data_IF_725908500742
#
_entry.id   IF_725908500742
#
_cell.length_a   1.000
_cell.length_b   1.000
_cell.length_c   1.000
_cell.angle_alpha   90.00
_cell.angle_beta   90.00
_cell.angle_gamma   90.00
#
_symmetry.space_group_name_H-M   'P 1'
#
loop_
_entity.id
_entity.type
_entity.pdbx_description
1 polymer ?
#
# COMPACT_ATOMS: atom_id res chain seq x y z
N UNK A 1 -13.06 -11.54 -25.34
CA UNK A 1 -12.32 -11.98 -23.43
C UNK A 1 -12.63 -10.09 -22.91
N UNK A 2 -13.25 -10.46 -21.47
CA UNK A 2 -13.18 -9.06 -20.65
C UNK A 2 -11.63 -9.13 -20.28
N UNK A 3 -11.07 -7.65 -19.65
CA UNK A 3 -9.91 -8.01 -19.43
C UNK A 3 -9.73 -8.44 -17.98
N UNK A 4 -8.59 -8.86 -17.74
CA UNK A 4 -8.30 -9.10 -16.09
C UNK A 4 -8.29 -7.58 -15.28
N UNK A 5 -8.68 -7.81 -14.05
CA UNK A 5 -9.12 -6.77 -13.21
C UNK A 5 -7.35 -5.69 -12.90
N UNK A 6 -6.48 -6.03 -13.00
CA UNK A 6 -5.50 -5.67 -13.19
C UNK A 6 -4.89 -5.09 -14.22
N UNK A 7 -5.76 -5.45 -15.52
CA UNK A 7 -5.38 -4.73 -16.63
C UNK A 7 -6.91 -3.43 -16.66
N UNK A 8 -7.97 -3.96 -16.13
CA UNK A 8 -8.78 -2.36 -16.05
C UNK A 8 -8.19 -1.06 -15.24
N UNK A 9 -7.59 -1.68 -14.34
CA UNK A 9 -7.34 -0.97 -13.37
C UNK A 9 -6.23 0.02 -14.09
N UNK A 10 -4.72 -0.44 -14.76
CA UNK A 10 -3.92 -0.36 -15.52
C UNK A 10 -4.92 0.89 -16.77
N UNK A 11 -5.55 0.24 -17.05
CA UNK A 11 -5.97 1.07 -18.53
C UNK A 11 -6.66 2.59 -17.72
N UNK A 12 -7.54 2.51 -16.12
CA UNK A 12 -7.96 3.65 -15.71
C UNK A 12 -7.06 4.23 -15.23
N UNK A 13 -5.54 3.92 -15.24
CA UNK A 13 -4.88 4.71 -14.11
C UNK A 13 -4.00 4.74 -15.51
N UNK A 14 -3.84 4.72 -16.77
CA UNK A 14 -3.27 4.85 -18.14
C UNK A 14 -3.86 6.31 -18.22
N UNK A 15 -5.31 6.27 -18.17
CA UNK A 15 -6.19 7.48 -18.82
C UNK A 15 -6.21 8.63 -18.28
N UNK A 16 -6.23 8.24 -16.52
CA UNK A 16 -6.32 9.42 -15.71
C UNK A 16 -4.98 10.21 -15.73
N UNK A 17 -3.55 9.12 -15.71
CA UNK A 17 -2.22 10.03 -16.25
C UNK A 17 -2.23 10.92 -17.33
N UNK A 18 -2.52 10.52 -18.66
CA UNK A 18 -2.90 11.29 -19.65
C UNK A 18 -3.88 12.95 -19.24
N UNK A 19 -5.03 12.90 -18.40
CA UNK A 19 -5.47 14.11 -18.12
C UNK A 19 -4.37 14.84 -17.05
N UNK A 20 -4.11 14.08 -16.30
CA UNK A 20 -2.92 15.23 -14.92
C UNK A 20 -1.79 16.09 -16.40
N UNK A 21 -1.21 15.30 -17.19
CA UNK A 21 -0.12 15.41 -18.24
C UNK A 21 -0.75 16.60 -18.71
N UNK A 22 -2.13 17.00 -19.25
CA UNK A 22 -2.24 17.97 -19.70
C UNK A 22 -2.36 19.47 -18.72
N UNK A 23 -2.57 19.19 -17.08
CA UNK A 23 -1.86 20.23 -16.51
C UNK A 23 -0.46 20.69 -16.15
N UNK A 24 0.60 19.82 -16.57
CA UNK A 24 1.75 20.30 -16.14
C UNK A 24 2.72 20.47 -17.94
N UNK A 25 3.70 21.29 -17.70
CA UNK A 25 4.50 21.47 -18.90
C UNK A 25 5.15 20.64 -19.52
N UNK A 26 4.69 21.17 -21.56
CA UNK A 26 4.55 19.85 -22.14
C UNK A 26 5.70 19.35 -21.93
N UNK A 27 6.81 19.59 -21.51
CA UNK A 27 8.42 18.56 -21.58
C UNK A 27 8.35 17.44 -20.70
N UNK A 28 7.82 17.41 -19.77
CA UNK A 28 7.55 16.27 -18.74
C UNK A 28 6.74 15.26 -19.08
N UNK A 29 6.10 15.24 -20.34
CA UNK A 29 6.11 13.92 -21.01
C UNK A 29 6.61 12.91 -21.31
N UNK A 30 7.85 13.53 -22.00
CA UNK A 30 9.39 13.11 -21.96
C UNK A 30 9.72 11.91 -21.06
N UNK A 31 9.56 12.53 -19.72
CA UNK A 31 9.43 11.49 -18.08
C UNK A 31 8.78 10.42 -17.95
N UNK A 32 7.58 10.60 -18.29
CA UNK A 32 6.38 10.02 -17.84
C UNK A 32 6.74 8.71 -19.60
N UNK A 33 6.98 9.01 -20.79
CA UNK A 33 7.24 8.21 -21.17
C UNK A 33 8.63 7.50 -21.21
N UNK A 34 9.66 8.06 -20.44
CA UNK A 34 10.88 7.14 -20.63
C UNK A 34 10.71 6.26 -18.91
N UNK A 35 10.08 6.64 -18.15
CA UNK A 35 9.66 5.60 -16.64
C UNK A 35 8.45 4.56 -17.39
N UNK A 36 7.84 4.79 -18.53
CA UNK A 36 6.85 4.14 -18.65
C UNK A 36 6.38 2.58 -18.44
N UNK A 37 7.83 1.93 -19.03
CA UNK A 37 7.65 0.22 -18.76
C UNK A 37 8.69 -0.13 -17.14
N UNK A 38 9.24 1.07 -16.51
CA UNK A 38 10.19 0.63 -15.06
C UNK A 38 9.56 0.69 -14.07
N UNK A 39 7.45 1.99 -14.02
CA UNK A 39 6.98 2.30 -13.06
C UNK A 39 5.60 1.93 -13.26
N UNK A 40 5.01 1.60 -12.14
CA UNK A 40 4.00 1.18 -12.14
C UNK A 40 2.76 2.41 -12.51
N UNK A 41 1.35 2.25 -12.95
CA UNK A 41 0.60 3.07 -13.46
C UNK A 41 0.40 4.07 -12.56
N UNK A 42 0.51 3.58 -11.20
CA UNK A 42 -0.32 4.70 -9.56
C UNK A 42 0.69 5.35 -9.45
N UNK A 43 2.00 4.92 -9.87
CA UNK A 43 3.28 5.85 -9.16
C UNK A 43 3.77 6.79 -9.86
N UNK A 44 3.05 6.94 -11.09
CA UNK A 44 3.21 7.49 -12.46
C UNK A 44 2.58 8.59 -11.90
N UNK A 45 1.13 8.38 -11.64
CA UNK A 45 -0.22 8.92 -11.49
C UNK A 45 0.44 10.22 -10.38
N UNK A 46 1.08 9.76 -9.12
CA UNK A 46 1.79 10.21 -7.64
C UNK A 46 2.54 11.17 -8.18
N UNK A 47 3.20 11.00 -9.15
CA UNK A 47 4.71 11.59 -9.82
C UNK A 47 3.67 12.52 -10.41
N UNK A 48 2.75 12.92 -11.03
CA UNK A 48 2.53 13.91 -11.66
C UNK A 48 1.45 15.00 -10.88
N UNK A 49 1.12 14.27 -10.11
CA UNK A 49 0.44 14.88 -9.05
C UNK A 49 1.74 16.11 -8.21
N UNK A 50 2.42 15.66 -7.72
CA UNK A 50 3.90 15.89 -6.94
C UNK A 50 4.42 16.75 -8.03
N UNK A 51 4.68 16.79 -9.27
CA UNK A 51 5.52 17.51 -10.04
C UNK A 51 4.43 18.79 -10.28
N UNK A 52 2.91 18.63 -10.41
CA UNK A 52 1.95 19.65 -10.45
C UNK A 52 1.89 20.60 -9.31
N UNK A 53 2.39 20.04 -8.01
CA UNK A 53 2.69 20.84 -6.89
C UNK A 53 4.04 21.57 -6.71
N UNK A 54 5.02 21.31 -7.78
CA UNK A 54 6.04 21.60 -7.84
C UNK A 54 6.19 22.70 -8.97
N UNK A 55 5.71 23.15 -10.03
CA UNK A 55 5.12 23.66 -11.09
C UNK A 55 4.46 24.98 -10.12
N UNK A 56 3.39 24.58 -9.50
CA UNK A 56 2.75 25.41 -8.88
C UNK A 56 3.54 26.89 -8.38
N UNK A 57 4.17 25.63 -7.11
CA UNK A 57 5.02 26.71 -6.08
C UNK A 57 6.31 27.48 -7.42
N UNK A 58 6.67 27.12 -8.19
CA UNK A 58 7.47 27.82 -9.06
C UNK A 58 6.98 29.18 -9.64
N UNK A 59 5.87 28.63 -9.77
CA UNK A 59 4.65 29.81 -10.20
C UNK A 59 4.54 30.93 -9.06
N UNK A 60 3.99 30.08 -8.29
CA UNK A 60 3.31 31.18 -7.20
C UNK A 60 4.47 32.13 -6.08
N UNK A 61 5.54 31.50 -6.17
CA UNK A 61 6.36 31.24 -5.16
C UNK A 61 7.41 32.58 -5.57
N UNK A 62 8.31 31.75 -6.73
CA UNK A 62 9.12 32.16 -7.13
C UNK A 62 8.81 33.34 -8.40
N UNK A 63 7.94 32.86 -8.71
CA UNK A 63 7.14 34.39 -9.80
C UNK A 63 8.26 34.02 -11.40
N UNK A 64 8.12 32.87 -11.67
CA UNK A 64 8.85 32.51 -13.04
C UNK A 64 7.58 32.71 -13.97
N UNK A 65 7.14 32.33 -14.05
CA UNK A 65 6.34 32.63 -15.33
C UNK A 65 4.43 32.32 -14.74
N UNK A 66 4.15 33.50 -15.63
CA UNK A 66 2.31 33.76 -15.00
C UNK A 66 1.60 31.90 -15.24
N UNK A 67 1.87 31.11 -16.46
CA UNK A 67 1.56 29.86 -16.73
C UNK A 67 2.24 29.10 -16.41
N UNK A 68 1.90 27.70 -15.98
CA UNK A 68 2.52 26.32 -15.99
C UNK A 68 2.95 26.13 -17.15
N UNK A 69 2.31 25.99 -18.19
CA UNK A 69 2.41 25.60 -19.59
C UNK A 69 4.16 26.27 -19.98
N UNK A 70 3.94 27.32 -19.99
CA UNK A 70 5.25 28.19 -19.98
C UNK A 70 6.37 27.72 -19.68
N UNK A 71 6.89 27.06 -18.55
CA UNK A 71 8.00 26.40 -17.99
C UNK A 71 8.57 25.53 -18.91
N UNK A 72 10.01 25.97 -19.23
CA UNK A 72 10.75 24.79 -19.87
C UNK A 72 11.50 24.10 -19.23
N UNK A 73 12.51 23.18 -19.80
CA UNK A 73 14.00 22.39 -19.22
C UNK A 73 14.69 23.16 -18.58
N UNK A 74 15.21 24.47 -19.47
CA UNK A 74 16.01 25.52 -18.66
C UNK A 74 15.71 26.57 -17.48
N UNK A 75 14.30 26.54 -17.31
CA UNK A 75 13.88 26.93 -15.80
C UNK A 75 13.75 25.76 -15.35
N UNK A 76 13.83 24.43 -15.12
CA UNK A 76 13.80 23.86 -13.98
C UNK A 76 15.86 23.51 -14.08
N UNK A 77 16.54 23.74 -14.68
CA UNK A 77 18.04 23.40 -15.04
C UNK A 77 19.11 25.04 -13.81
N UNK A 78 17.90 26.19 -14.64
CA UNK A 78 18.26 27.34 -13.98
C UNK A 78 18.61 27.06 -12.35
N UNK A 79 17.44 26.48 -11.98
CA UNK A 79 16.88 26.60 -10.34
C UNK A 79 18.21 26.26 -9.28
N UNK A 80 18.19 27.18 -8.43
CA UNK A 80 19.70 27.07 -7.32
C UNK A 80 19.03 26.09 -6.25
N UNK A 81 20.18 25.25 -5.10
CA UNK A 81 20.15 24.30 -4.41
C UNK A 81 18.73 24.82 -3.35
N UNK A 82 19.42 26.49 -2.96
CA UNK A 82 18.56 27.13 -1.82
C UNK A 82 16.89 27.16 -2.57
N UNK A 83 16.42 27.46 -3.63
CA UNK A 83 15.07 27.58 -4.37
C UNK A 83 14.83 26.18 -3.83
N UNK A 84 15.45 24.99 -4.30
CA UNK A 84 14.54 24.10 -4.04
C UNK A 84 14.36 23.42 -2.44
N UNK A 85 15.33 23.95 -1.92
CA UNK A 85 15.29 23.54 -0.48
C UNK A 85 14.47 24.65 0.10
N UNK A 86 13.72 26.01 -0.21
CA UNK A 86 12.91 26.77 -0.23
C UNK A 86 11.68 26.06 -0.33
N UNK A 87 11.33 24.87 -1.56
CA UNK A 87 10.42 24.10 -2.03
C UNK A 87 10.12 23.24 -1.19
N UNK A 88 11.24 22.80 -0.46
CA UNK A 88 10.93 21.57 1.03
C UNK A 88 10.55 22.25 1.81
N UNK A 89 10.54 23.70 2.34
CA UNK A 89 9.70 24.60 3.04
C UNK A 89 8.47 24.86 2.91
N UNK A 90 7.87 25.41 1.95
CA UNK A 90 6.71 25.13 0.70
C UNK A 90 5.88 23.75 1.47
N UNK A 91 6.19 22.43 0.51
CA UNK A 91 6.07 21.27 1.16
C UNK A 91 5.69 21.15 2.66
N UNK A 92 5.83 22.12 3.58
CA UNK A 92 5.50 21.55 5.18
C UNK A 92 4.47 22.06 5.48
N UNK A 93 3.92 23.64 4.92
CA UNK A 93 2.79 24.16 4.81
C UNK A 93 2.61 24.88 3.47
N UNK A 94 0.90 24.58 2.87
CA UNK A 94 0.65 25.59 1.27
C UNK A 94 -0.78 26.06 1.25
N UNK A 95 -1.32 26.78 1.33
CA UNK A 95 -2.52 26.33 0.77
C UNK A 95 -2.76 25.76 -0.45
N UNK A 96 -4.22 26.18 -0.32
CA UNK A 96 -4.76 25.93 -2.10
C UNK A 96 -6.08 26.07 -2.63
N UNK A 97 -6.76 26.81 -3.23
CA UNK A 97 -7.80 27.26 -3.56
C UNK A 97 -8.59 25.98 -4.10
N UNK A 98 -9.66 25.83 -3.72
CA UNK A 98 -10.61 24.28 -4.08
C UNK A 98 -11.90 24.96 -3.77
N UNK A 99 -13.01 24.42 -5.24
CA UNK A 99 -14.33 24.62 -5.47
C UNK A 99 -14.82 23.43 -4.36
N UNK A 100 -15.72 24.35 -3.22
CA UNK A 100 -16.59 23.47 -2.56
C UNK A 100 -17.62 23.52 -3.26
N UNK A 101 -18.94 22.51 -2.21
CA UNK A 101 -19.89 21.97 -2.95
C UNK A 101 -21.09 22.63 -3.55
N UNK A 102 -20.85 24.13 -2.80
CA UNK A 102 -21.78 25.08 -3.66
C UNK A 102 -21.13 25.93 -4.93
N UNK A 103 -20.05 25.98 -5.36
CA UNK A 103 -19.18 25.99 -6.23
C UNK A 103 -18.82 27.57 -5.85
N UNK A 104 -18.19 27.73 -4.58
CA UNK A 104 -17.39 28.92 -4.01
C UNK A 104 -15.75 28.39 -3.63
N UNK A 105 -15.35 29.30 -4.42
CA UNK A 105 -13.37 28.84 -3.95
C UNK A 105 -13.19 29.07 -2.91
N UNK A 106 -12.90 28.20 -2.00
CA UNK A 106 -12.12 28.10 -0.87
C UNK A 106 -10.80 27.76 -0.08
N UNK A 107 -10.17 28.35 0.44
CA UNK A 107 -8.82 28.42 0.66
C UNK A 107 -8.44 27.26 2.03
N UNK A 108 -8.03 26.22 1.15
CA UNK A 108 -7.65 24.99 2.02
C UNK A 108 -5.88 24.97 2.50
N UNK A 109 -5.90 24.92 4.01
CA UNK A 109 -4.80 24.31 4.49
C UNK A 109 -4.34 23.61 4.13
N UNK A 110 -3.11 23.09 3.87
CA UNK A 110 -2.07 21.58 3.85
C UNK A 110 -0.86 21.39 4.25
N UNK A 111 -0.87 21.34 5.49
CA UNK A 111 0.01 20.25 6.53
C UNK A 111 0.79 18.73 5.59
N UNK A 112 1.87 18.73 5.37
CA UNK A 112 2.34 17.47 5.00
C UNK A 112 3.39 17.12 6.16
N UNK A 113 3.11 16.23 6.76
CA UNK A 113 4.43 15.40 7.14
C UNK A 113 5.45 15.04 6.55
N UNK A 114 6.64 14.65 7.80
CA UNK A 114 8.20 14.53 6.58
C UNK A 114 7.83 13.00 5.87
N UNK A 115 7.28 12.74 6.29
CA UNK A 115 7.03 11.16 5.26
C UNK A 115 6.53 11.76 3.63
N UNK A 116 5.20 12.59 4.09
CA UNK A 116 4.65 13.25 2.55
C UNK A 116 6.28 13.74 2.10
N UNK A 117 6.68 14.76 2.71
CA UNK A 117 7.72 15.70 1.87
C UNK A 117 8.61 15.01 1.48
N UNK A 118 9.37 13.98 2.03
CA UNK A 118 9.87 12.85 1.50
C UNK A 118 9.68 12.30 0.33
N UNK A 119 8.37 11.60 0.31
CA UNK A 119 8.05 10.91 -1.01
C UNK A 119 7.87 12.11 -2.15
N UNK A 120 7.15 13.37 -1.98
CA UNK A 120 7.27 13.98 -2.87
C UNK A 120 8.52 14.83 -3.78
N UNK A 121 9.65 15.22 -2.87
CA UNK A 121 11.16 15.18 -3.04
C UNK A 121 11.66 13.81 -3.66
N UNK A 122 11.12 12.69 -3.05
CA UNK A 122 11.82 11.46 -4.19
C UNK A 122 11.34 11.32 -5.64
N UNK A 123 9.95 12.00 -6.15
CA UNK A 123 9.22 12.22 -6.84
C UNK A 123 10.16 13.17 -7.94
N UNK A 124 10.44 14.90 -7.22
CA UNK A 124 11.31 15.51 -8.14
C UNK A 124 12.55 15.04 -8.13
N UNK A 125 13.50 14.26 -7.07
CA UNK A 125 14.41 13.62 -7.29
C UNK A 125 14.92 12.54 -8.63
N UNK A 126 13.61 11.96 -9.17
CA UNK A 126 13.38 10.99 -10.36
C UNK A 126 13.09 11.77 -11.33
N UNK A 127 12.57 12.84 -11.52
CA UNK A 127 12.05 13.60 -12.82
C UNK A 127 13.72 14.43 -13.24
N UNK A 128 14.20 15.00 -12.19
CA UNK A 128 15.72 15.48 -12.49
C UNK A 128 16.64 14.36 -13.29
N UNK A 129 16.75 13.11 -12.15
CA UNK A 129 17.35 12.42 -12.73
C UNK A 129 17.28 11.78 -14.16
N UNK A 130 15.87 11.61 -14.22
CA UNK A 130 15.51 11.44 -16.09
C UNK A 130 16.30 12.35 -16.72
N UNK A 131 16.02 13.52 -16.61
CA UNK A 131 16.23 15.12 -17.25
C UNK A 131 17.83 14.87 -17.60
N UNK A 132 18.86 14.45 -16.69
CA UNK A 132 19.94 14.44 -16.56
C UNK A 132 20.51 13.13 -17.49
N UNK A 133 19.77 11.95 -16.75
CA UNK A 133 20.11 10.83 -17.61
C UNK A 133 19.94 10.78 -19.46
N UNK A 134 19.14 11.65 -20.00
CA UNK A 134 18.23 11.86 -21.26
C UNK A 134 19.14 13.14 -21.45
N UNK A 135 19.86 14.00 -21.13
CA UNK A 135 21.34 14.54 -21.54
C UNK A 135 20.31 15.95 -21.60
N UNK A 136 18.82 16.10 -21.05
CA UNK A 136 18.34 17.49 -21.30
C UNK A 136 18.75 18.65 -20.26
N UNK A 137 19.27 18.05 -19.38
CA UNK A 137 20.10 19.15 -18.27
C UNK A 137 21.55 18.43 -18.18
N UNK A 138 22.43 19.51 -17.74
CA UNK A 138 23.98 19.58 -17.60
C UNK A 138 24.19 18.79 -16.24
N UNK A 139 23.20 19.04 -15.14
CA UNK A 139 23.47 18.75 -13.77
C UNK A 139 22.49 18.50 -12.86
N UNK A 140 22.33 17.47 -12.34
CA UNK A 140 21.04 16.96 -11.07
C UNK A 140 21.14 17.76 -9.82
N UNK A 141 20.79 19.43 -9.90
CA UNK A 141 20.91 19.59 -8.77
C UNK A 141 20.06 18.70 -7.34
N UNK A 142 18.80 18.34 -7.81
CA UNK A 142 18.00 17.88 -7.05
C UNK A 142 18.84 16.82 -6.13
N UNK A 143 19.21 15.75 -6.96
CA UNK A 143 20.25 14.94 -6.09
C UNK A 143 20.70 15.18 -4.74
N UNK A 144 21.01 16.61 -4.77
CA UNK A 144 22.04 17.18 -3.65
C UNK A 144 20.81 17.40 -2.43
N UNK A 145 19.96 17.28 -2.63
CA UNK A 145 18.87 17.58 -1.64
C UNK A 145 18.55 16.79 -0.19
N UNK A 146 19.04 16.90 0.84
CA UNK A 146 18.89 16.43 2.13
C UNK A 146 17.19 15.90 2.57
N UNK A 147 17.42 15.13 1.94
CA UNK A 147 15.95 14.52 2.89
C UNK A 147 15.74 14.16 4.37
N UNK A 148 13.92 14.92 4.68
CA UNK A 148 13.89 14.67 6.15
C UNK A 148 14.05 13.27 6.79
N UNK A 149 14.82 13.49 7.67
CA UNK A 149 15.10 12.25 8.94
C UNK A 149 13.19 11.70 8.76
N UNK A 150 13.14 10.45 8.97
CA UNK A 150 11.57 9.52 9.10
C UNK A 150 12.51 9.09 11.00
N UNK A 151 11.38 9.37 11.62
CA UNK A 151 11.17 9.03 12.51
C UNK A 151 11.42 7.18 12.43
N UNK A 152 11.60 6.06 13.33
CA UNK A 152 11.21 5.09 13.22
C UNK A 152 9.96 4.77 13.72
N UNK A 153 8.71 4.46 13.09
CA UNK A 153 7.14 4.32 13.83
C UNK A 153 7.90 2.56 14.23
N UNK A 154 7.12 3.02 16.00
CA UNK A 154 6.78 1.29 16.25
C UNK A 154 6.17 0.82 15.46
N UNK A 155 6.58 -0.88 15.19
CA UNK A 155 5.91 -1.83 14.21
C UNK A 155 4.91 -2.34 15.24
N UNK A 156 3.30 -1.85 14.93
CA UNK A 156 2.58 -1.77 15.53
C UNK A 156 1.83 -3.24 14.66
N UNK A 157 1.49 -4.20 15.04
CA UNK A 157 0.89 -5.61 14.75
C UNK A 157 -0.05 -6.54 16.10
N UNK A 158 -0.63 -7.23 15.82
CA UNK A 158 -1.77 -8.14 16.42
C UNK A 158 -0.58 -9.43 17.15
N UNK A 159 -0.89 -10.05 18.32
CA UNK A 159 -0.75 -11.32 18.90
C UNK A 159 -1.51 -11.84 18.56
N UNK A 160 -1.08 -13.65 18.59
CA UNK A 160 -2.00 -14.32 18.60
C UNK A 160 -3.45 -13.91 19.06
N UNK A 161 -3.65 -13.87 20.51
CA UNK A 161 -4.63 -13.60 21.34
C UNK A 161 -5.24 -12.71 20.46
N UNK A 162 -5.19 -11.81 20.53
CA UNK A 162 -5.54 -10.63 19.23
C UNK A 162 -6.00 -10.96 18.34
N UNK A 163 -5.63 -11.76 17.53
CA UNK A 163 -5.97 -12.40 15.85
C UNK A 163 -7.05 -12.96 16.32
N UNK A 164 -7.12 -13.85 17.63
CA UNK A 164 -8.14 -15.02 18.00
C UNK A 164 -9.49 -14.32 17.71
N UNK A 165 -9.31 -13.04 19.13
CA UNK A 165 -10.13 -12.45 19.33
C UNK A 165 -10.96 -10.94 18.27
N UNK A 166 -10.35 -10.87 17.22
CA UNK A 166 -10.26 -10.56 15.89
C UNK A 166 -11.34 -11.04 15.02
N UNK A 167 -10.92 -12.17 14.81
CA UNK A 167 -11.64 -13.56 14.25
C UNK A 167 -12.52 -13.71 14.58
N UNK A 168 -13.45 -13.93 16.22
CA UNK A 168 -14.22 -14.34 16.61
C UNK A 168 -15.06 -13.05 16.48
N UNK A 169 -14.55 -11.19 16.48
CA UNK A 169 -15.59 -10.66 16.48
C UNK A 169 -16.09 -10.35 15.12
N UNK A 170 -15.17 -10.57 14.07
CA UNK A 170 -15.38 -10.65 12.89
C UNK A 170 -16.84 -11.67 12.62
N UNK A 171 -16.54 -13.19 13.10
CA UNK A 171 -17.97 -13.97 12.90
C UNK A 171 -18.87 -13.57 13.85
N UNK A 172 -19.03 -13.30 15.19
CA UNK A 172 -20.20 -13.49 16.07
C UNK A 172 -20.83 -11.65 16.02
N UNK A 173 -19.68 -10.77 15.80
CA UNK A 173 -20.14 -8.89 16.06
C UNK A 173 -20.45 -8.69 17.33
N UNK A 174 -19.78 -9.34 18.30
CA UNK A 174 -20.77 -9.14 20.29
C UNK A 174 -20.44 -7.88 20.15
N UNK A 175 -19.50 -6.83 19.98
CA UNK A 175 -18.86 -5.88 20.33
C UNK A 175 -19.74 -4.46 19.31
N UNK A 176 -20.33 -4.86 18.09
CA UNK A 176 -20.94 -3.95 17.37
C UNK A 176 -22.16 -3.52 17.76
N UNK A 177 -22.23 -1.75 16.96
CA UNK A 177 -23.74 -1.75 17.48
C UNK A 177 -24.45 -2.26 16.57
N UNK A 178 -25.90 -1.77 17.27
CA UNK A 178 -26.73 -2.39 16.55
C UNK A 178 -27.48 -1.93 15.09
N UNK A 179 -27.20 -1.08 14.71
CA UNK A 179 -26.55 -0.67 12.81
C UNK A 179 -25.58 -1.59 12.30
N UNK A 180 -24.58 -1.42 12.93
CA UNK A 180 -23.59 -2.43 12.36
C UNK A 180 -24.04 -4.12 12.44
N UNK A 181 -25.00 -4.56 13.26
CA UNK A 181 -24.90 -5.84 13.24
C UNK A 181 -25.97 -6.34 12.19
N UNK A 182 -26.95 -5.18 11.92
CA UNK A 182 -27.61 -5.40 10.79
C UNK A 182 -27.32 -6.02 9.09
N UNK A 183 -25.69 -5.29 9.12
CA UNK A 183 -24.91 -5.41 8.06
C UNK A 183 -24.33 -6.28 8.24
N UNK A 184 -23.43 -7.09 9.50
CA UNK A 184 -22.68 -8.19 9.84
C UNK A 184 -23.44 -9.08 9.54
N UNK A 185 -24.92 -9.55 9.94
CA UNK A 185 -25.59 -10.69 9.44
C UNK A 185 -25.84 -11.43 7.91
N UNK A 186 -25.29 -10.00 6.94
CA UNK A 186 -25.52 -10.15 5.76
C UNK A 186 -24.02 -9.99 5.05
N UNK A 187 -23.22 -10.03 5.82
CA UNK A 187 -21.82 -10.23 5.33
C UNK A 187 -20.85 -10.67 6.11
N UNK A 188 -21.25 -11.39 7.12
CA UNK A 188 -19.88 -12.00 8.50
C UNK A 188 -19.41 -13.32 8.16
N UNK A 189 -20.01 -14.10 6.90
CA UNK A 189 -19.45 -15.05 6.57
C UNK A 189 -17.94 -14.65 5.09
N UNK A 190 -19.09 -13.40 4.44
CA UNK A 190 -17.71 -12.93 3.82
C UNK A 190 -16.51 -12.37 4.24
N UNK A 191 -16.67 -11.30 5.17
CA UNK A 191 -16.19 -10.50 6.10
C UNK A 191 -14.90 -11.54 6.95
N UNK A 192 -15.42 -12.75 7.22
CA UNK A 192 -14.71 -13.98 8.48
C UNK A 192 -13.71 -14.66 6.68
N UNK A 193 -14.17 -14.53 5.82
CA UNK A 193 -13.55 -15.10 4.36
C UNK A 193 -11.90 -14.78 4.30
N UNK A 194 -12.61 -13.12 3.82
CA UNK A 194 -11.36 -12.14 3.58
C UNK A 194 -10.37 -12.22 4.60
N UNK A 195 -10.68 -12.16 6.02
CA UNK A 195 -10.05 -11.67 7.23
C UNK A 195 -9.19 -13.04 6.89
N UNK A 196 -9.81 -14.22 7.22
CA UNK A 196 -9.07 -15.75 7.54
C UNK A 196 -8.19 -16.35 6.56
N UNK A 197 -8.45 -15.07 5.34
CA UNK A 197 -7.40 -15.23 3.87
C UNK A 197 -6.21 -14.76 3.96
N UNK A 198 -6.41 -13.25 4.72
CA UNK A 198 -5.21 -12.27 4.55
C UNK A 198 -4.29 -12.16 6.19
N UNK A 199 -5.07 -13.01 7.14
CA UNK A 199 -4.16 -13.89 8.15
C UNK A 199 -3.64 -14.81 8.14
N UNK A 200 -4.14 -15.23 7.03
CA UNK A 200 -3.85 -16.61 6.86
C UNK A 200 -2.57 -16.71 5.54
N UNK A 201 -2.53 -15.82 5.01
CA UNK A 201 -1.72 -15.96 3.58
C UNK A 201 -0.83 -14.89 3.45
N UNK A 202 -1.21 -13.94 4.21
CA UNK A 202 -0.28 -12.58 4.61
C UNK A 202 -0.46 -12.02 2.80
N UNK A 203 -1.47 -12.20 2.33
CA UNK A 203 -1.69 -11.69 1.15
C UNK A 203 -1.82 -10.04 1.00
N UNK A 204 -1.31 -9.07 0.34
CA UNK A 204 -1.70 -8.15 -0.16
C UNK A 204 -2.87 -7.54 -0.14
N UNK A 205 -3.66 -6.41 0.04
CA UNK A 205 -4.98 -5.80 0.01
C UNK A 205 -5.86 -5.68 -1.16
N UNK A 206 -4.61 -5.30 -2.06
CA UNK A 206 -5.05 -5.24 -3.34
C UNK A 206 -4.96 -6.79 -4.70
N UNK A 207 -4.39 -7.58 -3.71
CA UNK A 207 -4.21 -8.74 -4.30
C UNK A 207 -5.36 -9.42 -4.17
N UNK A 208 -5.93 -9.67 -2.63
CA UNK A 208 -7.17 -10.10 -2.04
C UNK A 208 -8.23 -9.85 -2.79
N UNK A 209 -8.57 -8.60 -3.14
CA UNK A 209 -9.40 -7.53 -3.56
C UNK A 209 -9.69 -8.02 -5.25
N UNK A 210 -8.31 -8.14 -6.05
CA UNK A 210 -8.27 -8.55 -6.87
C UNK A 210 -8.93 -10.02 -7.27
N UNK A 211 -8.69 -10.99 -6.41
CA UNK A 211 -9.05 -12.29 -7.28
C UNK A 211 -10.19 -12.61 -7.67
N UNK A 212 -10.31 -13.45 -8.57
CA UNK A 212 -11.22 -14.19 -9.34
C UNK A 212 -11.90 -15.62 -8.68
N UNK A 213 -12.43 -16.36 -9.33
CA UNK A 213 -12.99 -17.40 -9.03
C UNK A 213 -12.41 -18.57 -9.19
N UNK A 214 -11.60 -18.30 -10.68
CA UNK A 214 -10.87 -19.03 -11.40
C UNK A 214 -9.42 -18.91 -10.92
N UNK A 215 -9.16 -18.01 -9.76
CA UNK A 215 -7.52 -18.49 -9.18
C UNK A 215 -7.36 -18.96 -8.03
N UNK A 216 -8.70 -19.64 -7.53
CA UNK A 216 -8.78 -20.27 -6.54
C UNK A 216 -8.46 -22.05 -6.82
N UNK A 217 -7.58 -22.80 -6.40
CA UNK A 217 -7.43 -24.45 -6.81
C UNK A 217 -7.06 -24.81 -5.15
N UNK A 218 -8.66 -25.14 -4.68
CA UNK A 218 -9.26 -26.32 -4.09
C UNK A 218 -8.07 -27.75 -3.66
N UNK A 219 -7.74 -27.65 -4.58
CA UNK A 219 -7.17 -29.39 -4.96
C UNK A 219 -5.63 -29.58 -4.42
N UNK A 220 -4.96 -28.23 -4.10
CA UNK A 220 -3.47 -28.04 -3.39
C UNK A 220 -3.89 -26.76 -2.64
N UNK A 221 -4.86 -26.11 -2.17
CA UNK A 221 -5.12 -25.18 -1.59
C UNK A 221 -4.34 -24.19 -1.99
N UNK A 222 -4.40 -23.56 -2.74
CA UNK A 222 -3.62 -22.27 -3.35
C UNK A 222 -4.54 -21.21 -4.16
N UNK A 223 -3.65 -20.17 -4.21
CA UNK A 223 -4.34 -18.75 -4.43
C UNK A 223 -3.39 -18.60 -5.94
N UNK A 224 -3.69 -17.96 -7.08
CA UNK A 224 -3.17 -17.66 -7.60
C UNK A 224 -2.88 -16.01 -7.93
N UNK A 225 -2.01 -15.32 -7.80
CA UNK A 225 -1.76 -13.88 -7.60
C UNK A 225 -1.22 -12.83 -8.75
N UNK A 226 -1.45 -12.27 -9.17
CA UNK A 226 -0.48 -11.11 -9.99
C UNK A 226 -0.17 -10.34 -8.80
N UNK A 227 1.31 -10.46 -9.16
CA UNK A 227 2.67 -9.62 -8.32
C UNK A 227 3.09 -8.76 -9.47
N UNK A 228 3.25 -7.65 -8.73
CA UNK A 228 4.07 -6.15 -9.37
C UNK A 228 5.23 -6.60 -10.26
N UNK A 229 5.22 -6.18 -11.73
CA UNK A 229 6.12 -6.71 -12.75
C UNK A 229 5.66 -7.90 -13.95
N UNK A 230 4.14 -8.10 -13.35
CA UNK A 230 3.59 -9.57 -14.41
C UNK A 230 4.32 -10.45 -13.74
N UNK A 231 4.23 -11.05 -12.48
CA UNK A 231 4.55 -12.37 -11.98
C UNK A 231 3.33 -12.50 -11.57
N UNK A 232 3.24 -13.95 -11.79
CA UNK A 232 1.99 -14.90 -11.16
C UNK A 232 2.82 -15.73 -10.42
N UNK A 233 2.18 -16.08 -9.16
CA UNK A 233 2.27 -16.60 -8.01
C UNK A 233 1.39 -17.03 -7.34
N UNK A 234 1.44 -18.08 -7.20
CA UNK A 234 0.56 -19.08 -6.06
C UNK A 234 0.97 -19.00 -4.49
N UNK A 235 -0.01 -19.03 -3.79
CA UNK A 235 0.34 -18.65 -2.61
C UNK A 235 -0.77 -19.98 -1.80
N UNK A 236 -0.13 -20.58 -0.58
CA UNK A 236 -1.17 -21.64 -0.05
C UNK A 236 -2.12 -21.14 1.25
N UNK A 237 -2.77 -21.70 0.82
CA UNK A 237 -3.48 -21.70 2.33
C UNK A 237 -4.02 -22.63 3.40
N UNK A 238 -4.03 -22.63 4.51
CA UNK A 238 -4.56 -23.61 5.21
C UNK A 238 -6.21 -24.64 5.62
N UNK A 239 -6.28 -25.63 5.94
CA UNK A 239 -8.09 -25.97 5.87
C UNK A 239 -8.70 -24.66 6.58
N UNK A 240 -8.21 -24.32 7.36
CA UNK A 240 -8.97 -23.43 7.86
C UNK A 240 -9.20 -21.83 6.76
N UNK A 241 -8.46 -21.64 6.37
CA UNK A 241 -8.95 -20.75 5.24
C UNK A 241 -9.70 -21.31 3.98
N UNK A 242 -9.56 -22.62 4.12
CA UNK A 242 -10.60 -23.27 3.06
C UNK A 242 -12.15 -23.74 3.23
N UNK A 243 -12.31 -23.97 4.38
CA UNK A 243 -13.31 -23.85 5.15
C UNK A 243 -13.89 -22.65 5.06
N UNK A 244 -13.36 -21.37 5.40
CA UNK A 244 -13.75 -20.06 5.31
C UNK A 244 -14.51 -19.88 4.13
N UNK A 245 -13.26 -20.24 2.83
CA UNK A 245 -13.42 -19.78 1.55
C UNK A 245 -14.42 -20.37 1.02
N UNK A 246 -14.85 -21.61 1.25
CA UNK A 246 -16.53 -22.31 0.50
C UNK A 246 -17.43 -22.45 1.62
N UNK A 247 -17.01 -21.72 2.79
CA UNK A 247 -18.66 -21.29 3.29
C UNK A 247 -19.22 -19.85 2.80
N UNK A 248 -17.82 -18.99 2.28
CA UNK A 248 -18.73 -17.93 1.48
C UNK A 248 -19.10 -18.19 0.21
N UNK A 249 -18.34 -19.15 -0.96
CA UNK A 249 -18.98 -19.57 -1.93
C UNK A 249 -20.29 -19.66 -1.72
N UNK A 250 -20.67 -20.54 -0.69
CA UNK A 250 -21.95 -21.38 -1.02
C UNK A 250 -23.00 -19.73 -1.13
N UNK A 251 -22.94 -18.71 0.37
CA UNK A 251 -22.97 -17.93 0.32
C UNK A 251 -23.34 -16.84 -1.19
N UNK A 252 -21.87 -16.65 -1.96
CA UNK A 252 -21.65 -16.68 -3.40
C UNK A 252 -22.81 -16.72 -3.93
N UNK A 253 -22.89 -18.06 -4.31
CA UNK A 253 -23.71 -18.77 -5.21
C UNK A 253 -25.15 -17.84 -5.63
N UNK A 254 -25.80 -17.48 -4.14
CA UNK A 254 -27.04 -16.78 -4.03
C UNK A 254 -27.21 -15.45 -4.43
N UNK A 255 -25.58 -14.87 -4.90
CA UNK A 255 -25.76 -13.77 -4.85
C UNK A 255 -26.13 -13.27 -6.70
N UNK A 256 -26.38 -12.02 -7.55
CA UNK A 256 -26.32 -11.87 -8.57
C UNK A 256 -25.65 -11.13 -8.89
N UNK A 257 -23.81 -10.68 -9.36
CA UNK A 257 -23.27 -10.08 -9.75
C UNK A 257 -23.34 -8.96 -10.23
N UNK A 258 -23.21 -7.89 -10.16
CA UNK A 258 -23.25 -6.44 -11.39
C UNK A 258 -22.46 -6.83 -12.30
N UNK A 259 -22.79 -6.14 -13.40
CA UNK A 259 -22.43 -6.77 -14.71
C UNK A 259 -20.78 -5.79 -14.85
N UNK A 260 -20.36 -7.19 -15.57
CA UNK A 260 -18.41 -6.85 -15.27
C UNK A 260 -18.12 -7.41 -13.95
N UNK A 261 -18.74 -7.62 -13.05
CA UNK A 261 -18.00 -8.34 -11.63
C UNK A 261 -18.13 -9.66 -11.48
N UNK A 262 -19.01 -10.23 -12.64
CA UNK A 262 -19.25 -11.72 -12.30
C UNK A 262 -18.20 -12.62 -11.58
N UNK A 263 -17.07 -12.75 -12.04
CA UNK A 263 -15.73 -13.46 -11.66
C UNK A 263 -15.07 -13.01 -10.57
N UNK A 264 -15.26 -11.44 -9.97
CA UNK A 264 -14.92 -11.13 -8.60
C UNK A 264 -14.80 -12.21 -7.23
N UNK A 265 -14.42 -12.59 -6.43
CA UNK A 265 -14.50 -13.94 -5.99
C UNK A 265 -15.10 -12.80 -4.70
N UNK A 266 -14.47 -12.01 -4.13
CA UNK A 266 -15.50 -11.06 -2.78
C UNK A 266 -16.41 -9.75 -3.66
N UNK A 267 -17.72 -10.23 -3.31
CA UNK A 267 -18.66 -9.12 -3.81
C UNK A 267 -18.93 -8.14 -2.33
N UNK A 268 -19.38 -6.92 -3.09
CA UNK A 268 -19.72 -5.56 -1.53
C UNK A 268 -21.61 -6.25 -1.77
N UNK A 269 -22.04 -5.21 -0.87
CA UNK A 269 -23.38 -5.17 -0.86
C UNK A 269 -23.94 -4.38 -1.98
N UNK A 270 -23.23 -4.14 -2.99
CA UNK A 270 -24.07 -3.71 -3.81
C UNK A 270 -23.53 -5.14 -5.47
N UNK A 271 -23.24 -5.88 -4.97
CA UNK A 271 -22.55 -7.09 -5.79
C UNK A 271 -21.81 -6.59 -6.87
N UNK A 272 -20.90 -5.65 -6.75
CA UNK A 272 -19.55 -5.11 -7.61
C UNK A 272 -18.66 -6.05 -6.41
N UNK A 273 -17.39 -5.78 -7.41
CA UNK A 273 -15.82 -6.07 -6.51
C UNK A 273 -15.85 -5.86 -5.09
N UNK A 274 -15.58 -5.95 -4.24
CA UNK A 274 -15.39 -4.86 -3.16
C UNK A 274 -13.81 -3.94 -3.45
N UNK A 275 -14.12 -2.74 -2.91
CA UNK A 275 -12.64 -1.96 -2.72
C UNK A 275 -11.69 -2.36 -1.54
N UNK A 276 -11.03 -1.84 -2.07
CA UNK A 276 -9.80 -1.92 -1.13
C UNK A 276 -10.16 -1.06 -0.20
N UNK A 277 -10.74 0.08 -0.30
CA UNK A 277 -11.03 1.00 0.86
C UNK A 277 -11.96 0.52 1.83
N UNK A 278 -13.14 -0.38 1.05
CA UNK A 278 -14.01 -1.15 1.64
C UNK A 278 -13.48 -2.03 3.02
N UNK A 279 -12.51 -2.71 2.25
CA UNK A 279 -11.70 -3.72 3.34
C UNK A 279 -11.24 -3.11 4.30
N UNK A 280 -10.11 -1.72 3.86
CA UNK A 280 -9.62 -0.84 5.07
C UNK A 280 -10.78 -0.70 5.72
N UNK A 281 -12.13 -0.18 5.63
CA UNK A 281 -12.91 0.40 6.57
C UNK A 281 -13.66 -0.93 7.29
N UNK A 282 -13.66 -2.23 6.91
CA UNK A 282 -14.07 -3.33 7.13
C UNK A 282 -12.58 -4.23 8.64
N UNK A 283 -11.34 -3.68 8.41
CA UNK A 283 -10.72 -3.83 9.25
C UNK A 283 -10.63 -3.58 10.16
N UNK A 284 -10.71 -1.69 10.05
CA UNK A 284 -10.81 -0.97 11.00
C UNK A 284 -11.93 -1.03 12.13
N UNK A 285 -13.17 -1.40 11.20
CA UNK A 285 -14.67 -1.52 12.35
C UNK A 285 -14.49 -2.64 13.43
N UNK A 286 -13.62 -3.89 12.67
CA UNK A 286 -13.37 -5.26 13.80
C UNK A 286 -12.11 -4.89 14.70
N UNK A 287 -11.21 -4.42 14.16
CA UNK A 287 -9.98 -3.89 14.96
C UNK A 287 -10.11 -3.15 16.28
N UNK A 288 -10.69 -1.99 16.02
CA UNK A 288 -11.18 -0.84 16.89
C UNK A 288 -11.55 -1.56 18.03
N UNK A 289 -12.70 -2.97 17.87
CA UNK A 289 -13.29 -3.16 19.28
C UNK A 289 -12.52 -4.08 19.71
N UNK A 290 -11.72 -4.61 19.41
CA UNK A 290 -10.54 -5.97 19.89
C UNK A 290 -9.00 -5.06 20.53
N UNK A 291 -8.77 -4.01 19.59
CA UNK A 291 -7.26 -3.39 20.05
C UNK A 291 -7.67 -1.96 19.72
N UNK A 292 -8.59 -1.52 20.77
CA UNK A 292 -8.85 0.02 20.70
C UNK A 292 -7.76 1.27 20.41
N UNK A 293 -6.38 0.95 21.16
CA UNK A 293 -5.39 1.56 21.01
C UNK A 293 -4.06 1.12 20.24
N UNK A 294 -4.34 0.19 19.15
CA UNK A 294 -3.66 -0.52 17.92
C UNK A 294 -4.03 0.51 16.60
N UNK A 295 -4.18 0.87 15.92
CA UNK A 295 -4.83 1.46 14.40
C UNK A 295 -4.09 0.11 13.31
N UNK A 296 -5.29 -0.75 13.62
CA UNK A 296 -4.52 -2.00 12.34
C UNK A 296 -5.41 -1.32 11.40
N UNK A 297 -4.54 -1.69 10.32
CA UNK A 297 -4.51 -1.83 8.55
C UNK A 297 -4.52 -3.18 7.81
N UNK A 298 -5.01 -3.26 6.69
CA UNK A 298 -4.94 -4.74 6.08
C UNK A 298 -3.46 -4.64 6.03
N UNK A 299 -2.53 -3.54 5.68
CA UNK A 299 -0.88 -3.94 5.77
C UNK A 299 -0.45 -4.84 7.09
N UNK A 300 -1.09 -4.27 7.95
CA UNK A 300 -0.44 -4.41 9.46
C UNK A 300 -0.88 -6.09 10.31
N UNK A 301 -2.16 -7.06 9.19
CA UNK A 301 -2.52 -7.87 9.39
C UNK A 301 -1.60 -9.04 8.82
N UNK A 302 -1.21 -8.21 7.85
CA UNK A 302 0.24 -9.08 6.73
C UNK A 302 1.17 -8.84 7.90
N UNK A 303 1.75 -7.48 8.31
CA UNK A 303 2.55 -7.73 9.35
C UNK A 303 2.68 -8.86 10.90
N UNK A 304 1.38 -8.76 10.73
CA UNK A 304 0.76 -9.87 12.02
C UNK A 304 1.53 -10.95 11.52
N UNK A 305 0.66 -11.71 10.82
CA UNK A 305 1.18 -12.96 9.68
C UNK A 305 2.44 -13.33 9.69
N UNK A 306 3.51 -12.25 9.22
CA UNK A 306 4.80 -12.18 9.18
C UNK A 306 5.61 -12.20 10.17
N UNK A 307 5.21 -11.64 11.07
CA UNK A 307 5.81 -11.93 12.67
C UNK A 307 5.19 -13.02 13.22
N UNK A 308 4.04 -14.03 13.51
CA UNK A 308 3.81 -15.14 13.31
C UNK A 308 4.36 -16.20 12.89
N UNK A 309 4.87 -16.28 11.24
CA UNK A 309 5.28 -17.36 10.91
C UNK A 309 6.68 -17.39 11.29
N UNK A 310 7.41 -15.92 11.22
CA UNK A 310 8.69 -16.10 11.44
C UNK A 310 8.85 -16.46 12.91
N UNK A 311 7.91 -16.13 13.92
CA UNK A 311 7.83 -17.01 15.12
C UNK A 311 7.96 -18.68 15.56
N UNK A 312 7.18 -19.23 14.47
CA UNK A 312 6.66 -20.00 14.54
C UNK A 312 8.15 -20.73 13.46
N UNK A 313 8.47 -20.49 12.40
CA UNK A 313 9.64 -21.46 11.95
C UNK A 313 10.94 -20.35 11.98
N UNK A 314 11.28 -19.48 12.65
CA UNK A 314 12.92 -18.91 12.81
C UNK A 314 13.17 -18.95 11.53
N UNK A 315 12.92 -18.64 10.35
CA UNK A 315 13.30 -18.51 9.01
C UNK A 315 12.84 -17.16 7.97
N UNK A 316 14.16 -16.03 8.55
CA UNK A 316 13.82 -15.41 7.61
C UNK A 316 13.36 -15.41 6.33
N UNK A 317 14.64 -16.33 5.36
CA UNK A 317 13.79 -16.31 3.83
C UNK A 317 12.54 -16.86 3.61
N UNK A 318 12.21 -18.02 4.07
CA UNK A 318 10.89 -18.62 4.31
C UNK A 318 9.56 -17.49 4.07
N UNK A 319 10.09 -16.58 5.31
CA UNK A 319 9.09 -15.32 5.95
C UNK A 319 9.15 -14.27 4.18
N UNK A 320 10.39 -14.18 4.13
CA UNK A 320 10.23 -12.78 2.84
C UNK A 320 9.52 -13.68 1.81
N UNK A 321 10.35 -15.08 1.19
CA UNK A 321 9.89 -15.70 -0.31
C UNK A 321 8.16 -15.70 -0.12
N UNK A 322 7.62 -16.35 0.77
CA UNK A 322 6.04 -15.92 1.38
C UNK A 322 5.33 -15.30 1.00
N UNK A 323 5.79 -14.09 1.97
CA UNK A 323 5.37 -12.08 1.80
C UNK A 323 5.64 -11.77 0.25
N UNK A 324 6.99 -12.83 -0.47
CA UNK A 324 7.43 -11.73 -1.73
C UNK A 324 8.24 -10.38 -1.61
N UNK A 325 9.09 -10.51 -0.83
CA UNK A 325 9.95 -9.67 -0.50
C UNK A 325 10.99 -10.10 -1.12
N UNK A 326 11.19 -9.21 -2.02
CA UNK A 326 12.35 -8.77 -2.94
C UNK A 326 13.63 -8.17 -2.19
N UNK A 327 13.62 -7.52 -1.20
CA UNK A 327 15.14 -7.72 -0.24
C UNK A 327 14.50 -7.97 1.33
N UNK A 328 15.26 -9.34 1.67
CA UNK A 328 15.44 -9.77 3.05
C UNK A 328 15.47 -9.06 3.76
N UNK A 329 16.33 -8.15 3.93
CA UNK A 329 16.59 -6.83 4.67
C UNK A 329 15.30 -5.93 5.26
N UNK A 330 14.35 -5.88 4.86
CA UNK A 330 12.94 -5.35 4.26
C UNK A 330 12.22 -6.37 5.85
N UNK A 331 12.35 -7.47 5.35
CA UNK A 331 11.78 -8.81 6.37
C UNK A 331 12.27 -8.97 7.71
N UNK A 332 13.79 -8.73 7.78
CA UNK A 332 14.82 -8.53 8.88
C UNK A 332 14.08 -7.29 9.38
N UNK A 333 14.16 -6.21 8.87
CA UNK A 333 13.58 -5.03 10.06
C UNK A 333 12.54 -5.57 10.62
N UNK A 334 11.18 -5.63 9.63
CA UNK A 334 9.84 -5.77 9.86
C UNK A 334 9.69 -6.98 11.35
N UNK A 335 10.28 -7.92 11.28
CA UNK A 335 9.76 -8.99 11.78
C UNK A 335 10.64 -9.75 12.61
N UNK A 336 11.94 -9.33 12.17
CA UNK A 336 13.14 -9.93 13.05
C UNK A 336 13.30 -9.03 14.30
N UNK A 337 12.52 -7.80 14.34
CA UNK A 337 12.28 -6.68 15.58
C UNK A 337 12.54 -7.59 17.15
N UNK A 338 11.99 -8.62 17.00
CA UNK A 338 11.71 -10.20 18.22
C UNK A 338 13.47 -10.28 18.86
N UNK A 339 14.55 -9.04 18.43
CA UNK A 339 16.10 -9.29 19.22
C UNK A 339 15.99 -9.05 20.08
N UNK A 340 15.39 -8.57 21.28
CA UNK A 340 15.26 -8.29 22.62
C UNK A 340 14.84 -9.82 23.44
N UNK A 341 13.83 -10.47 23.12
CA UNK A 341 13.53 -12.05 23.72
C UNK A 341 14.47 -12.85 23.08
N UNK A 342 14.41 -12.72 21.86
CA UNK A 342 16.08 -13.64 21.43
C UNK A 342 17.38 -13.51 21.70
N UNK A 343 17.60 -12.57 22.21
CA UNK A 343 18.58 -11.91 22.72
C UNK A 343 18.82 -12.26 24.53
N UNK A 344 17.33 -12.30 24.90
CA UNK A 344 17.24 -12.74 26.03
C UNK A 344 17.69 -14.30 25.89
N UNK A 345 17.05 -15.29 25.31
CA UNK A 345 17.18 -16.38 25.18
C UNK A 345 19.07 -16.73 24.78
N UNK A 346 19.30 -16.06 24.52
CA UNK A 346 20.72 -16.80 24.15
C UNK A 346 21.60 -16.39 24.95
N UNK A 347 21.48 -15.67 26.49
CA UNK A 347 22.08 -15.85 27.53
C UNK A 347 22.92 -16.89 28.27
N UNK A 348 21.87 -17.99 27.90
CA UNK A 348 22.54 -19.65 28.32
C UNK A 348 23.17 -20.02 27.24
N UNK A 349 23.09 -19.96 25.92
CA UNK A 349 23.83 -20.69 25.07
C UNK A 349 25.26 -20.86 25.53
N UNK A 350 26.01 -20.44 25.66
CA UNK A 350 27.60 -20.49 25.37
C UNK A 350 27.49 -20.64 27.01
N UNK A 351 27.69 -21.89 26.74
CA UNK A 351 28.18 -22.67 28.27
C UNK A 351 30.36 -22.19 28.63
N UNK A 352 30.68 -22.08 29.52
CA UNK A 352 31.92 -21.24 29.81
C UNK A 352 32.43 -22.46 30.54
N UNK A 353 31.80 -23.16 31.02
CA UNK A 353 32.41 -24.83 31.82
C UNK A 353 32.10 -25.63 30.90
N UNK A 354 32.76 -26.73 30.65
CA UNK A 354 32.14 -28.45 30.10
C UNK A 354 31.18 -28.90 31.59
N UNK A 355 30.35 -29.53 31.06
CA UNK A 355 29.98 -29.82 32.48
C UNK A 355 30.65 -31.12 32.66
N UNK A 356 31.01 -31.34 33.88
CA UNK A 356 31.58 -32.85 34.30
C UNK A 356 30.19 -33.79 34.66
N UNK A 357 30.20 -34.60 33.50
CA UNK A 357 29.54 -35.80 33.45
C UNK A 357 29.15 -35.89 32.04
N UNK A 358 29.87 -36.06 30.79
CA UNK A 358 29.58 -36.72 29.88
C UNK A 358 31.20 -37.65 29.68
N UNK A 359 31.19 -38.36 30.24
CA UNK A 359 32.06 -39.91 29.89
C UNK A 359 31.47 -40.88 29.16
#
# INVERSE_FOLDING_TARGET
MALAYHEELDKKNTVKLRELQKDLPVFCNVFFRGIDQITASRTKIAYAYDLKVFFTYLKEELNIHDSIDDFTVQDVENLTIPELEEYMEYLKYRTKEKENAEGEMETIDILNHNKSIKRKISSLKSFYNYLYKAGLISSNKASLLSLPKLSEEEIIRMDQGEIAQFLDEVENGHQLSKKEREFHEKNNVRDLAMMQLMLGTGIRVSECVGLNLSDLDFNNNGIRIHRKGGKNVTIYFSDEVESGLRAYLEERKLKIPALGHEEALFLSMQNKRISVRSVEKMVKKYASRVTPLKHITPHKLRSSYGTNLYQETGDIYLVADVLGHSDVNTTKKHYAALEEERRRSVRNVVRLRKEEGES
#
